data_IF_164699950048
#
_entry.id   IF_164699950048
#
_cell.length_a   1.000
_cell.length_b   1.000
_cell.length_c   1.000
_cell.angle_alpha   90.00
_cell.angle_beta   90.00
_cell.angle_gamma   90.00
#
_symmetry.space_group_name_H-M   'P 1'
#
loop_
_entity.id
_entity.type
_entity.pdbx_description
1 polymer ?
#
# COMPACT_ATOMS: atom_id res chain seq x y z
N UNK A 1 -9.55 3.48 19.92
CA UNK A 1 -8.58 3.29 21.50
C UNK A 1 -7.12 3.48 20.87
N UNK A 2 -6.62 4.99 21.05
CA UNK A 2 -5.05 4.77 21.00
C UNK A 2 -4.13 4.17 21.76
N UNK A 3 -3.78 2.81 21.99
CA UNK A 3 -3.39 2.14 22.57
C UNK A 3 -1.77 2.77 23.04
N UNK A 4 -1.21 3.20 23.87
CA UNK A 4 0.43 3.61 24.11
C UNK A 4 1.09 2.27 24.19
N UNK A 5 2.38 2.24 23.22
CA UNK A 5 2.77 1.48 22.97
C UNK A 5 4.59 2.17 23.55
N UNK A 6 5.07 1.35 24.79
CA UNK A 6 6.24 1.21 25.25
C UNK A 6 7.69 0.92 25.57
N UNK A 7 8.83 0.98 24.40
CA UNK A 7 9.31 0.57 23.56
C UNK A 7 10.48 0.94 24.69
N UNK A 8 11.29 -0.19 25.72
CA UNK A 8 12.14 -0.26 26.65
C UNK A 8 13.66 -1.12 25.93
N UNK A 9 14.49 -0.85 26.04
CA UNK A 9 15.78 -0.96 25.82
C UNK A 9 16.76 -1.43 26.72
N UNK A 10 16.63 -1.18 27.61
CA UNK A 10 17.04 -2.15 29.23
C UNK A 10 16.96 -3.34 29.45
N UNK A 11 18.06 -4.00 29.78
CA UNK A 11 18.01 -5.46 29.86
C UNK A 11 17.75 -5.55 31.15
N UNK A 12 17.54 -4.77 32.59
CA UNK A 12 17.64 -4.91 33.97
C UNK A 12 15.94 -4.77 34.18
N UNK A 13 14.95 -6.09 34.94
CA UNK A 13 13.62 -5.94 34.42
C UNK A 13 12.89 -5.03 35.73
N UNK A 14 14.07 -4.48 36.89
CA UNK A 14 13.27 -3.39 37.51
C UNK A 14 13.53 -2.43 37.18
N UNK A 15 14.27 -1.68 36.77
CA UNK A 15 14.84 0.02 35.68
C UNK A 15 13.82 -0.87 34.60
N UNK A 16 13.09 -1.05 34.04
CA UNK A 16 11.98 -1.71 33.22
C UNK A 16 10.75 -1.44 33.73
N UNK A 17 10.52 -1.98 34.86
CA UNK A 17 9.39 -1.61 35.42
C UNK A 17 9.31 0.13 36.48
N UNK A 18 9.99 0.42 36.79
CA UNK A 18 10.51 2.23 36.77
C UNK A 18 10.15 3.06 35.61
N UNK A 19 10.70 2.76 34.57
CA UNK A 19 10.78 3.15 33.25
C UNK A 19 8.68 2.96 32.95
N UNK A 20 8.39 1.84 32.52
CA UNK A 20 7.32 2.13 32.50
C UNK A 20 6.30 2.74 33.28
N UNK A 21 6.38 3.01 34.84
CA UNK A 21 5.78 3.58 35.87
C UNK A 21 6.14 5.12 35.49
N UNK A 22 6.74 5.51 34.98
CA UNK A 22 6.98 7.31 34.99
C UNK A 22 6.45 7.51 33.77
N UNK A 23 6.00 6.85 32.82
CA UNK A 23 6.19 6.87 31.33
C UNK A 23 4.40 7.01 31.44
N UNK A 24 3.85 6.10 32.27
CA UNK A 24 2.54 5.94 32.44
C UNK A 24 1.94 7.12 33.63
N UNK A 25 2.91 7.76 33.96
CA UNK A 25 2.86 8.91 35.59
C UNK A 25 3.14 10.27 34.44
N UNK A 26 2.46 9.98 33.30
CA UNK A 26 2.98 11.24 32.44
C UNK A 26 4.23 12.25 32.44
N UNK A 27 5.41 11.69 33.32
CA UNK A 27 6.77 12.32 33.30
C UNK A 27 7.62 12.42 32.06
N UNK A 28 7.28 13.66 31.26
CA UNK A 28 8.33 13.91 30.30
C UNK A 28 9.59 14.19 30.09
N UNK A 29 10.68 14.02 31.41
CA UNK A 29 11.81 13.43 31.31
C UNK A 29 12.29 12.78 31.02
N UNK A 30 11.37 10.96 30.86
CA UNK A 30 11.88 10.31 30.84
C UNK A 30 11.26 9.09 29.28
N UNK A 31 12.42 9.19 28.32
CA UNK A 31 12.02 8.59 27.14
C UNK A 31 10.99 9.41 26.09
N UNK A 32 11.26 8.75 25.01
CA UNK A 32 10.26 9.10 23.74
C UNK A 32 9.11 8.95 23.55
N UNK A 33 7.95 10.13 23.78
CA UNK A 33 6.55 9.98 23.66
C UNK A 33 5.99 9.73 22.08
N UNK A 34 5.84 8.84 21.97
CA UNK A 34 5.39 8.57 20.49
C UNK A 34 3.59 8.59 20.37
N UNK A 35 3.20 9.68 19.78
CA UNK A 35 1.76 10.03 19.98
C UNK A 35 1.17 9.34 18.35
N UNK A 36 0.01 8.48 18.66
CA UNK A 36 -0.63 8.47 17.48
C UNK A 36 -1.04 9.12 16.52
N UNK A 37 -0.34 10.16 15.85
CA UNK A 37 -0.72 11.60 14.97
C UNK A 37 -2.19 11.34 13.55
N UNK A 38 -2.34 9.83 13.37
CA UNK A 38 -2.59 9.64 12.08
C UNK A 38 -3.41 8.06 12.29
N UNK A 39 -4.86 7.89 11.57
CA UNK A 39 -5.07 6.50 11.30
C UNK A 39 -4.05 5.75 10.80
N UNK A 40 -4.44 4.17 11.21
CA UNK A 40 -3.57 3.47 10.51
C UNK A 40 -3.25 3.48 9.08
N UNK A 41 -4.75 3.74 8.57
CA UNK A 41 -4.93 3.69 7.02
C UNK A 41 -4.05 4.89 6.31
N UNK A 42 -3.93 6.35 7.14
CA UNK A 42 -3.70 7.14 6.55
C UNK A 42 -1.74 7.05 6.79
N UNK A 43 -1.73 6.52 7.60
CA UNK A 43 -0.16 5.78 8.04
C UNK A 43 0.68 4.87 6.90
N UNK A 44 -0.20 4.00 6.53
CA UNK A 44 -0.10 3.07 5.54
C UNK A 44 0.24 3.87 4.24
N UNK A 45 -1.01 4.42 3.64
CA UNK A 45 -1.09 5.29 2.41
C UNK A 45 0.06 6.17 2.12
N UNK A 46 0.67 6.95 3.01
CA UNK A 46 1.60 7.45 2.87
C UNK A 46 3.34 7.13 3.08
N UNK A 47 3.05 5.91 3.63
CA UNK A 47 4.48 4.86 3.60
C UNK A 47 4.35 4.23 2.06
N UNK A 48 3.06 3.93 1.62
CA UNK A 48 3.39 3.49 0.28
C UNK A 48 3.52 4.70 -1.31
N UNK A 49 3.15 5.72 -0.47
CA UNK A 49 3.62 7.16 -1.45
C UNK A 49 5.34 6.76 -1.93
N UNK A 50 6.01 6.60 -0.57
CA UNK A 50 7.68 7.12 -0.32
C UNK A 50 8.75 5.75 -0.19
N UNK A 51 7.70 4.42 0.10
CA UNK A 51 8.54 3.29 0.22
C UNK A 51 8.95 2.80 -1.19
N UNK A 52 10.39 2.70 -1.55
CA UNK A 52 10.78 2.29 -2.31
C UNK A 52 10.09 1.06 -3.46
N UNK A 53 10.13 1.09 -4.37
CA UNK A 53 9.60 0.37 -5.64
C UNK A 53 10.49 -0.55 -5.95
N UNK A 54 10.46 -1.89 -6.37
CA UNK A 54 11.25 -2.74 -6.81
C UNK A 54 11.38 -2.32 -8.64
N UNK A 55 13.15 -2.01 -9.47
CA UNK A 55 12.74 -1.85 -10.31
C UNK A 55 11.79 -2.03 -11.34
N UNK A 56 11.44 -1.76 -12.18
CA UNK A 56 10.25 -1.85 -13.13
C UNK A 56 8.85 -2.85 -12.88
N UNK A 57 8.94 -2.54 -11.34
CA UNK A 57 7.87 -3.94 -10.81
C UNK A 57 6.47 -2.73 -10.84
N UNK A 58 5.62 -3.64 -12.23
CA UNK A 58 4.65 -2.16 -12.49
C UNK A 58 2.93 -3.31 -12.86
N UNK A 59 1.98 -2.96 -12.49
CA UNK A 59 0.76 -3.12 -12.96
C UNK A 59 0.09 -2.31 -14.21
N UNK A 60 0.29 -2.78 -15.26
CA UNK A 60 -0.58 -1.99 -16.36
C UNK A 60 -2.24 -2.28 -16.50
N UNK A 61 -2.87 -1.08 -16.57
CA UNK A 61 -4.38 -1.00 -16.45
C UNK A 61 -4.97 -0.08 -17.46
N UNK A 62 -6.04 -0.16 -17.46
CA UNK A 62 -6.67 0.20 -18.86
C UNK A 62 -7.25 1.47 -18.16
N UNK A 63 -7.82 2.79 -19.18
CA UNK A 63 -8.36 3.78 -18.92
C UNK A 63 -9.78 3.37 -17.98
N UNK A 64 -10.16 2.70 -17.76
CA UNK A 64 -11.47 2.41 -17.12
C UNK A 64 -10.94 1.81 -15.71
N UNK A 65 -10.13 1.38 -15.65
CA UNK A 65 -9.46 0.84 -14.13
C UNK A 65 -9.36 2.14 -13.44
N UNK A 66 -8.24 2.90 -14.77
CA UNK A 66 -7.50 4.09 -13.96
C UNK A 66 -8.61 4.73 -13.24
N UNK A 67 -9.75 5.49 -14.39
CA UNK A 67 -10.84 6.35 -13.71
C UNK A 67 -11.70 6.00 -12.46
N UNK A 68 -11.90 4.90 -12.03
CA UNK A 68 -12.39 3.71 -11.00
C UNK A 68 -11.43 4.33 -9.51
N UNK A 69 -9.80 4.11 -10.08
CA UNK A 69 -9.15 4.32 -8.86
C UNK A 69 -9.30 5.53 -8.60
N UNK A 70 -9.29 6.71 -9.42
CA UNK A 70 -8.96 7.85 -9.35
C UNK A 70 -10.04 8.53 -8.71
N UNK A 71 -11.19 8.40 -9.04
CA UNK A 71 -12.75 8.77 -8.91
C UNK A 71 -13.68 8.03 -8.24
N UNK A 72 -13.43 7.19 -7.78
CA UNK A 72 -14.47 6.36 -6.64
C UNK A 72 -13.84 5.57 -5.13
N UNK A 73 -12.25 5.36 -5.61
CA UNK A 73 -11.26 5.00 -4.56
C UNK A 73 -11.15 3.64 -4.89
N UNK A 74 -11.49 2.85 -5.55
CA UNK A 74 -11.82 1.64 -5.89
C UNK A 74 -10.85 0.50 -5.68
N UNK A 75 -11.04 -0.30 -5.30
CA UNK A 75 -9.74 -1.53 -5.51
C UNK A 75 -9.60 -1.69 -6.67
N UNK A 76 -8.06 -2.38 -7.34
CA UNK A 76 -7.88 -2.91 -8.79
C UNK A 76 -8.45 -4.00 -8.68
N UNK A 77 -9.21 -4.38 -9.83
CA UNK A 77 -9.80 -5.78 -10.23
C UNK A 77 -9.18 -6.50 -11.52
N UNK A 78 -8.93 -7.42 -11.58
CA UNK A 78 -8.10 -8.07 -12.55
C UNK A 78 -8.45 -7.66 -14.14
N UNK A 79 -10.23 -7.57 -14.24
CA UNK A 79 -10.68 -7.42 -15.27
C UNK A 79 -10.00 -5.80 -15.88
N UNK A 80 -9.62 -4.82 -15.04
CA UNK A 80 -9.02 -4.21 -15.39
C UNK A 80 -7.83 -3.85 -15.65
N UNK A 81 -6.88 -4.81 -15.86
CA UNK A 81 -5.47 -5.03 -15.54
C UNK A 81 -5.03 -5.76 -17.09
N UNK A 82 -4.18 -4.39 -17.79
CA UNK A 82 -3.76 -5.07 -18.84
C UNK A 82 -2.90 -5.98 -18.91
N UNK A 83 -1.71 -5.98 -18.41
CA UNK A 83 -0.28 -6.73 -17.96
C UNK A 83 0.44 -6.43 -16.80
N UNK A 84 1.57 -7.51 -16.69
CA UNK A 84 2.57 -7.01 -15.59
C UNK A 84 3.72 -6.50 -16.40
N UNK A 85 4.34 -5.76 -15.78
CA UNK A 85 6.27 -5.96 -15.89
C UNK A 85 6.98 -5.88 -14.75
N UNK A 86 8.24 -6.40 -15.21
CA UNK A 86 9.10 -6.82 -14.10
C UNK A 86 8.56 -8.19 -13.92
N UNK A 87 9.46 -8.22 -12.42
CA UNK A 87 9.51 -9.47 -11.63
C UNK A 87 8.70 -9.06 -10.26
N UNK A 88 7.73 -9.87 -9.55
CA UNK A 88 7.27 -9.35 -8.40
C UNK A 88 6.23 -10.20 -7.63
N UNK A 89 6.45 -10.44 -6.34
CA UNK A 89 5.35 -11.83 -5.64
C UNK A 89 4.65 -11.08 -5.08
N UNK A 90 3.46 -11.93 -4.58
CA UNK A 90 2.25 -11.36 -3.58
C UNK A 90 2.86 -10.81 -2.36
N UNK A 91 2.14 -9.73 -2.06
CA UNK A 91 2.84 -8.54 -0.98
C UNK A 91 3.91 -7.80 -1.30
N UNK A 92 4.16 -7.71 -2.48
CA UNK A 92 5.29 -6.72 -2.78
C UNK A 92 4.26 -4.96 -3.67
N UNK A 93 5.47 -4.35 -3.08
CA UNK A 93 4.94 -3.12 -3.88
C UNK A 93 5.59 -3.02 -5.13
N UNK A 94 4.30 -2.49 -5.92
CA UNK A 94 4.47 -2.10 -7.78
C UNK A 94 3.87 -0.66 -8.12
N UNK A 95 4.02 -0.64 -9.23
CA UNK A 95 3.80 1.09 -9.79
C UNK A 95 2.30 0.32 -10.40
N UNK A 96 1.18 1.29 -10.52
CA UNK A 96 0.12 1.39 -11.34
C UNK A 96 0.28 2.28 -12.35
N UNK A 97 0.36 2.08 -13.89
CA UNK A 97 0.47 2.69 -15.00
C UNK A 97 -0.84 2.38 -15.80
N UNK A 98 -1.27 3.74 -16.40
CA UNK A 98 -2.32 3.51 -17.89
C UNK A 98 -1.47 2.73 -19.10
N UNK A 99 -1.63 1.63 -19.08
CA UNK A 99 -1.40 0.68 -20.74
C UNK A 99 -1.17 2.18 -21.83
N UNK A 100 -2.17 2.83 -21.83
CA UNK A 100 -2.30 3.70 -23.38
C UNK A 100 -0.99 5.13 -22.68
N UNK A 101 -0.86 5.25 -21.84
CA UNK A 101 0.54 6.33 -21.23
C UNK A 101 1.80 6.25 -22.06
N UNK A 102 1.81 6.97 -23.24
CA UNK A 102 3.19 7.00 -23.29
C UNK A 102 4.48 7.31 -22.35
N UNK A 103 4.15 8.28 -21.35
CA UNK A 103 4.83 8.79 -20.71
C UNK A 103 5.12 7.34 -19.63
N UNK A 104 4.47 6.47 -19.32
CA UNK A 104 4.67 5.42 -18.36
C UNK A 104 4.27 5.85 -16.95
N UNK A 105 3.82 7.15 -16.47
CA UNK A 105 4.17 7.78 -15.21
C UNK A 105 2.91 7.40 -14.72
N UNK A 106 3.13 6.46 -13.34
CA UNK A 106 2.93 5.50 -12.33
C UNK A 106 1.32 6.68 -11.78
N UNK A 107 0.24 6.10 -11.86
CA UNK A 107 -1.06 6.65 -11.37
C UNK A 107 -1.47 6.82 -9.99
N UNK A 108 -0.39 5.27 -9.55
CA UNK A 108 -1.09 4.81 -8.21
C UNK A 108 0.07 4.22 -7.68
N UNK A 109 0.45 3.54 -6.50
CA UNK A 109 1.37 2.43 -5.93
C UNK A 109 0.40 1.87 -4.63
N UNK A 110 0.86 0.80 -5.01
CA UNK A 110 -0.22 -0.19 -3.92
C UNK A 110 0.59 -1.73 -3.72
N UNK A 111 0.04 -2.88 -2.32
CA UNK A 111 0.76 -3.67 -2.56
C UNK A 111 0.23 -4.83 -3.13
N UNK A 112 0.71 -5.64 -4.45
CA UNK A 112 0.04 -6.78 -4.69
C UNK A 112 -0.43 -7.68 -4.44
N UNK A 113 -1.53 -8.89 -4.78
CA UNK A 113 -2.15 -9.87 -3.67
C UNK A 113 -1.81 -11.08 -4.54
N UNK A 114 -1.13 -10.76 -5.77
CA UNK A 114 -1.23 -11.68 -6.82
C UNK A 114 1.14 -11.90 -7.60
N UNK A 115 1.38 -12.65 -7.69
CA UNK A 115 2.54 -12.41 -8.28
C UNK A 115 2.69 -12.36 -9.59
N UNK A 116 3.94 -11.35 -10.62
CA UNK A 116 3.85 -10.76 -11.89
C UNK A 116 3.25 -12.18 -12.75
N UNK A 117 3.83 -13.05 -12.85
CA UNK A 117 3.33 -14.26 -13.53
C UNK A 117 1.60 -14.69 -13.03
N UNK A 118 1.29 -14.75 -11.81
CA UNK A 118 0.03 -14.85 -12.12
C UNK A 118 -1.12 -13.65 -12.69
N UNK A 119 -0.68 -12.92 -11.96
CA UNK A 119 -1.60 -11.41 -12.66
C UNK A 119 -1.37 -11.29 -14.80
N UNK A 120 -0.76 -11.78 -14.64
CA UNK A 120 -0.14 -12.03 -16.66
C UNK A 120 -1.66 -12.78 -16.89
N UNK A 121 -1.74 -14.11 -15.79
CA UNK A 121 -2.38 -15.01 -16.63
C UNK A 121 -3.48 -14.84 -16.27
N UNK A 122 -4.29 -13.74 -15.64
CA UNK A 122 -5.49 -13.54 -15.10
C UNK A 122 -5.78 -12.07 -15.42
N UNK A 123 -4.96 -11.19 -16.04
CA UNK A 123 -5.22 -10.19 -16.71
C UNK A 123 -6.50 -10.16 -17.73
N UNK A 124 -7.31 -9.01 -17.35
CA UNK A 124 -8.80 -9.27 -18.76
C UNK A 124 -9.99 -9.78 -17.67
N UNK A 125 -9.49 -11.23 -17.05
CA UNK A 125 -10.53 -12.18 -16.39
C UNK A 125 -11.86 -11.59 -15.03
N UNK A 126 -12.60 -12.00 -14.80
CA UNK A 126 -13.17 -11.86 -13.93
C UNK A 126 -12.79 -12.23 -12.28
N UNK A 127 -12.93 -11.60 -11.93
CA UNK A 127 -12.33 -12.18 -9.93
C UNK A 127 -13.12 -13.71 -9.82
N UNK A 128 -14.00 -14.11 -10.03
CA UNK A 128 -14.71 -15.07 -9.92
C UNK A 128 -13.81 -16.10 -11.11
N UNK A 129 -13.17 -15.93 -12.28
CA UNK A 129 -12.58 -16.94 -12.76
C UNK A 129 -10.88 -17.13 -11.96
N UNK A 130 -10.76 -16.02 -11.01
CA UNK A 130 -9.31 -16.55 -11.04
C UNK A 130 -9.11 -17.71 -10.38
N UNK A 131 -9.80 -18.39 -9.76
CA UNK A 131 -9.50 -19.71 -8.90
C UNK A 131 -9.47 -20.70 -10.38
N UNK A 132 -10.05 -20.75 -10.92
CA UNK A 132 -10.89 -21.33 -12.55
C UNK A 132 -9.07 -21.48 -13.38
N UNK A 133 -8.58 -20.16 -13.15
CA UNK A 133 -7.61 -20.19 -14.02
C UNK A 133 -6.08 -20.32 -13.05
N UNK A 134 -6.13 -20.10 -11.96
CA UNK A 134 -4.50 -20.02 -11.03
C UNK A 134 -4.59 -21.66 -10.16
N UNK A 135 -6.31 -22.18 -10.43
CA UNK A 135 -6.24 -22.95 -8.96
C UNK A 135 -5.79 -22.92 -7.80
N UNK A 136 -6.21 -21.51 -7.04
CA UNK A 136 -6.11 -21.06 -5.72
C UNK A 136 -6.89 -19.35 -6.15
N UNK A 137 -7.22 -18.81 -4.94
CA UNK A 137 -7.70 -17.84 -5.00
C UNK A 137 -6.77 -16.90 -3.35
N UNK A 138 -6.63 -15.66 -3.51
CA UNK A 138 -6.26 -15.06 -2.73
C UNK A 138 -7.33 -13.89 -2.38
N UNK A 139 -8.20 -13.78 -3.21
CA UNK A 139 -9.15 -12.52 -2.86
C UNK A 139 -9.78 -11.98 -4.75
N UNK A 140 -10.61 -11.27 -4.17
CA UNK A 140 -11.10 -10.76 -5.87
C UNK A 140 -10.37 -9.74 -6.71
N UNK A 141 -9.39 -9.26 -6.10
CA UNK A 141 -8.39 -7.94 -6.24
C UNK A 141 -7.43 -8.25 -6.41
N UNK A 142 -6.36 -7.58 -6.98
CA UNK A 142 -5.56 -7.23 -7.68
C UNK A 142 -4.40 -6.59 -6.54
N UNK A 143 -4.75 -5.33 -6.22
CA UNK A 143 -4.52 -4.22 -5.72
C UNK A 143 -5.75 -3.94 -4.44
N UNK A 144 -6.15 -4.25 -3.17
CA UNK A 144 -7.05 -3.58 -2.26
C UNK A 144 -7.38 -1.79 -2.30
N UNK A 145 -7.79 -1.03 -2.23
CA UNK A 145 -8.25 -0.06 -2.04
C UNK A 145 -7.11 0.84 -0.61
N UNK A 146 -7.70 0.05 0.15
CA UNK A 146 -6.86 0.55 1.21
C UNK A 146 -5.23 0.11 1.69
N UNK A 147 -4.72 -0.77 0.44
CA UNK A 147 -3.73 -1.18 0.27
C UNK A 147 -2.84 -0.06 -1.26
N UNK A 148 -3.67 0.74 -1.37
CA UNK A 148 -3.22 1.54 -2.86
C UNK A 148 -2.77 3.15 -2.52
N UNK A 149 -2.32 3.41 -2.92
CA UNK A 149 -2.25 5.28 -2.62
C UNK A 149 -2.26 5.65 -3.98
N UNK A 150 -3.08 6.71 -4.58
CA UNK A 150 -2.76 7.58 -5.66
C UNK A 150 -1.32 8.65 -5.75
N UNK A 151 -1.18 8.55 -6.21
CA UNK A 151 0.53 9.09 -6.70
C UNK A 151 -0.43 10.86 -7.66
N UNK A 152 0.53 12.17 -6.82
CA UNK A 152 -0.52 13.10 -7.50
C UNK A 152 0.09 13.06 -8.76
N UNK A 153 -0.39 14.02 -9.79
CA UNK A 153 -0.29 13.47 -11.06
C UNK A 153 0.24 15.13 -10.93
N UNK A 154 1.54 16.00 -11.32
CA UNK A 154 2.23 16.77 -11.16
C UNK A 154 0.96 18.32 -11.39
N UNK A 155 -0.24 17.81 -11.88
CA UNK A 155 -0.86 19.12 -12.10
C UNK A 155 -1.38 19.87 -10.81
N UNK A 156 -1.08 19.16 -9.12
CA UNK A 156 -2.21 19.79 -8.62
C UNK A 156 -1.01 20.06 -6.91
N UNK A 157 0.06 20.54 -7.61
CA UNK A 157 1.04 20.89 -5.66
C UNK A 157 1.51 22.47 -6.69
N UNK A 158 0.72 23.11 -7.35
CA UNK A 158 0.44 24.50 -7.15
C UNK A 158 -0.21 25.56 -6.31
N UNK A 159 -0.94 24.43 -5.66
CA UNK A 159 -2.65 25.32 -5.13
C UNK A 159 -2.08 25.45 -3.80
N UNK A 160 -1.37 25.26 -3.10
CA UNK A 160 -1.20 24.73 -1.35
C UNK A 160 0.20 25.72 -1.42
N UNK A 161 0.27 27.06 -1.30
CA UNK A 161 1.54 28.24 -0.42
C UNK A 161 0.30 29.12 0.05
#
# INVERSE_FOLDING_TARGET
DGGMRVHCSTQHPSEMQQLVAHALGGDRLTGTRLVAGRSRIAARKHWLRHAPVEAGAAILIDGGAAAALTGKGASLLPIGVADARGEFRRGDLVEIIVAADPAATPVARGVTQYSAADIRRIARKRSHEIEAVLGYNYGDTIVHRDDLSLLATNANEASDV
#
